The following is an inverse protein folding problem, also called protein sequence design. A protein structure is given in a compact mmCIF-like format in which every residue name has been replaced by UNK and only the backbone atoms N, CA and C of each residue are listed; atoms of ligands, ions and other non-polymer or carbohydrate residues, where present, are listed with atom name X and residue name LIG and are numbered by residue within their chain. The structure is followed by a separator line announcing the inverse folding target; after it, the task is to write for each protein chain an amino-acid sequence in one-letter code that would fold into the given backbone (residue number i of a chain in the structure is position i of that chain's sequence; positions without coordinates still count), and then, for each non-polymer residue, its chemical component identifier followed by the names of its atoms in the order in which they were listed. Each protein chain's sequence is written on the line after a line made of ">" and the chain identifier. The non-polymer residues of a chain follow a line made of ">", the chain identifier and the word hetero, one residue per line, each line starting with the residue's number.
data_IF_800131419914
#
_entry.id   IF_800131419914
#
_cell.length_a   1.000
_cell.length_b   1.000
_cell.length_c   1.000
_cell.angle_alpha   90.00
_cell.angle_beta   90.00
_cell.angle_gamma   90.00
#
_symmetry.space_group_name_H-M   'P 1'
#
loop_
_entity.id
_entity.type
_entity.pdbx_description
1 polymer ?
#
# COMPACT_ATOMS: atom_id res chain seq x y z
N UNK A 1 6.95 -33.16 -2.59
CA UNK A 1 7.22 -32.65 -0.81
C UNK A 1 7.57 -31.51 -1.38
N UNK A 2 6.38 -30.61 -1.45
CA UNK A 2 6.77 -29.04 -2.18
C UNK A 2 7.05 -27.97 -0.23
N UNK A 3 8.98 -27.87 -0.39
CA UNK A 3 8.92 -27.15 0.40
C UNK A 3 7.87 -25.82 0.53
N UNK A 4 7.63 -25.74 1.53
CA UNK A 4 6.81 -24.71 2.51
C UNK A 4 7.55 -23.33 2.16
N UNK A 5 7.71 -22.58 1.07
CA UNK A 5 8.16 -21.21 1.28
C UNK A 5 7.58 -20.50 2.60
N UNK A 6 8.38 -20.19 3.60
CA UNK A 6 7.87 -19.27 4.41
C UNK A 6 8.00 -17.62 3.69
N UNK A 7 6.64 -17.24 4.20
CA UNK A 7 6.71 -16.06 2.98
C UNK A 7 7.01 -15.06 4.00
N UNK A 8 6.83 -14.70 5.64
CA UNK A 8 8.38 -14.29 5.96
C UNK A 8 9.22 -13.98 6.44
N UNK A 9 10.03 -15.40 5.80
CA UNK A 9 11.11 -15.87 6.22
C UNK A 9 12.15 -15.46 4.91
N UNK A 10 11.50 -15.08 3.44
CA UNK A 10 12.10 -14.32 2.48
C UNK A 10 11.69 -12.92 2.29
N UNK A 11 11.12 -12.27 3.31
CA UNK A 11 11.07 -11.02 3.83
C UNK A 11 11.15 -10.44 4.68
N UNK A 12 12.31 -9.18 3.99
CA UNK A 12 13.06 -8.46 5.59
C UNK A 12 12.69 -7.02 5.32
N UNK A 13 12.78 -6.24 6.16
CA UNK A 13 11.85 -4.95 6.48
C UNK A 13 10.48 -4.83 6.83
N UNK A 14 9.35 -6.00 7.53
CA UNK A 14 8.57 -5.98 7.51
C UNK A 14 7.91 -5.23 8.83
N UNK A 15 8.69 -5.71 9.26
CA UNK A 15 8.55 -5.17 10.93
C UNK A 15 8.86 -3.41 11.25
N UNK A 16 9.48 -3.37 10.16
CA UNK A 16 9.49 -1.64 10.06
C UNK A 16 8.24 -1.11 9.51
N UNK A 17 7.79 -1.52 8.54
CA UNK A 17 6.44 -0.75 8.05
C UNK A 17 5.16 -1.22 8.90
N UNK A 18 5.13 -2.47 9.83
CA UNK A 18 4.24 -2.93 10.38
C UNK A 18 4.04 -2.33 11.73
N UNK A 19 5.64 -1.54 12.23
CA UNK A 19 5.75 -0.18 13.61
C UNK A 19 5.26 0.79 13.59
N UNK A 20 5.68 1.56 11.86
CA UNK A 20 5.31 2.60 11.35
C UNK A 20 3.32 2.70 11.14
N UNK A 21 3.14 1.33 10.77
CA UNK A 21 1.25 1.36 10.32
C UNK A 21 0.50 1.05 11.95
N UNK A 22 1.36 1.10 12.97
CA UNK A 22 1.00 1.25 14.73
C UNK A 22 1.02 2.61 14.87
N UNK A 23 2.13 3.60 14.62
CA UNK A 23 2.51 4.21 15.39
C UNK A 23 1.61 5.45 14.80
N UNK A 24 1.02 6.79 15.76
CA UNK A 24 0.76 7.99 15.57
C UNK A 24 1.64 8.93 15.15
N UNK A 25 0.87 9.58 14.02
CA UNK A 25 -0.18 10.34 13.50
C UNK A 25 -0.15 9.29 12.25
N UNK A 26 -1.45 8.64 11.99
CA UNK A 26 -1.57 7.90 10.94
C UNK A 26 -1.37 8.71 9.55
N UNK A 27 -0.83 8.20 8.78
CA UNK A 27 -0.43 8.40 7.22
C UNK A 27 -1.07 7.29 5.99
N UNK A 28 -0.75 8.21 5.32
CA UNK A 28 -0.71 7.40 3.83
C UNK A 28 0.03 6.86 3.25
N UNK A 29 0.11 5.36 3.12
CA UNK A 29 1.52 4.54 2.77
C UNK A 29 1.48 4.28 1.63
N UNK A 30 2.33 4.13 0.93
CA UNK A 30 2.24 3.52 -0.51
C UNK A 30 3.47 2.17 -0.66
N UNK A 31 2.99 0.90 -0.25
CA UNK A 31 4.64 0.00 -1.00
C UNK A 31 4.23 -0.11 -2.72
N UNK A 32 5.63 -0.35 -3.14
CA UNK A 32 5.20 -0.31 -4.33
C UNK A 32 6.82 -1.43 -5.15
N UNK A 33 6.79 -1.63 -5.88
CA UNK A 33 7.96 -1.98 -6.74
C UNK A 33 7.64 -3.75 -7.28
N UNK A 34 8.43 -4.52 -6.94
CA UNK A 34 7.80 -5.85 -7.43
C UNK A 34 6.79 -6.14 -6.78
N UNK A 35 6.19 -7.61 -7.94
CA UNK A 35 4.99 -7.86 -7.06
C UNK A 35 4.68 -8.89 -5.94
N UNK A 36 5.66 -9.04 -5.00
CA UNK A 36 5.68 -9.38 -3.95
C UNK A 36 5.21 -8.55 -2.86
N UNK A 37 4.74 -7.07 -3.07
CA UNK A 37 3.87 -6.23 -2.93
C UNK A 37 2.91 -6.91 -1.81
N UNK A 38 2.06 -7.52 -2.69
CA UNK A 38 0.84 -7.81 -2.46
C UNK A 38 1.19 -8.85 -1.08
N UNK A 39 1.95 -9.64 -1.11
CA UNK A 39 2.30 -10.21 0.06
C UNK A 39 2.72 -9.78 1.08
N UNK A 40 3.89 -8.68 0.79
CA UNK A 40 4.24 -7.87 1.93
C UNK A 40 3.33 -7.05 2.64
N UNK A 41 2.41 -6.62 1.84
CA UNK A 41 1.65 -5.52 2.27
C UNK A 41 0.26 -6.51 3.26
N UNK A 42 0.36 -7.62 2.79
CA UNK A 42 -1.13 -8.56 3.93
C UNK A 42 -0.08 -8.79 5.10
N UNK A 43 1.29 -9.21 5.01
CA UNK A 43 2.10 -9.42 6.08
C UNK A 43 2.26 -8.41 7.47
N UNK A 44 3.19 -7.36 6.90
CA UNK A 44 2.86 -6.25 7.25
C UNK A 44 1.37 -5.91 8.23
N UNK A 45 0.32 -5.98 6.95
CA UNK A 45 -1.35 -5.80 7.88
C UNK A 45 -1.53 -6.77 8.25
N UNK A 46 -1.19 -7.85 8.64
CA UNK A 46 -1.59 -9.00 9.58
C UNK A 46 -0.69 -8.65 10.90
N UNK A 47 0.75 -8.71 10.81
CA UNK A 47 1.99 -8.71 11.82
C UNK A 47 1.06 -6.97 12.77
N UNK A 48 0.53 -6.00 12.18
CA UNK A 48 -0.47 -4.92 13.49
C UNK A 48 -1.34 -5.78 14.41
N UNK A 49 -2.00 -6.91 13.69
CA UNK A 49 -3.20 -7.45 14.84
C UNK A 49 -4.27 -6.55 14.75
N UNK A 50 -4.16 -5.72 13.72
CA UNK A 50 -5.18 -4.44 13.88
C UNK A 50 -6.15 -5.41 12.61
N UNK A 51 -7.66 -4.67 13.23
CA UNK A 51 -8.75 -4.87 12.59
C UNK A 51 -8.48 -4.19 10.80
N UNK A 52 -9.23 -5.45 10.46
CA UNK A 52 -8.17 -5.01 8.29
C UNK A 52 -9.50 -4.50 7.75
N UNK A 53 -9.15 -3.21 7.07
CA UNK A 53 -10.75 -3.14 6.13
C UNK A 53 -9.89 -3.13 4.75
N UNK A 54 -10.40 -4.37 3.90
CA UNK A 54 -9.37 -4.57 2.83
C UNK A 54 -9.99 -4.01 1.64
N UNK A 55 -9.97 -3.32 0.56
CA UNK A 55 -10.38 -3.12 -0.78
C UNK A 55 -9.39 -3.80 -1.91
N UNK A 56 -9.76 -4.42 -2.56
CA UNK A 56 -8.89 -5.61 -3.32
C UNK A 56 -9.48 -5.51 -4.86
N UNK A 57 -8.77 -4.20 -6.05
CA UNK A 57 -8.91 -3.81 -7.24
C UNK A 57 -8.57 -4.91 -8.08
N UNK A 58 -7.34 -5.52 -7.90
CA UNK A 58 -6.62 -6.25 -8.50
C UNK A 58 -6.46 -7.62 -8.00
N UNK A 59 -7.75 -8.60 -7.67
CA UNK A 59 -8.08 -9.58 -7.08
C UNK A 59 -6.70 -10.74 -6.84
N UNK A 60 -5.61 -9.97 -5.96
CA UNK A 60 -4.82 -10.05 -5.01
C UNK A 60 -4.77 -10.77 -3.68
N UNK A 61 -6.77 -10.39 -2.98
CA UNK A 61 -6.61 -10.81 -1.85
C UNK A 61 -6.83 -12.60 -2.09
N UNK A 62 -6.26 -13.42 -0.91
CA UNK A 62 -6.33 -14.69 -0.52
C UNK A 62 -6.09 -15.21 0.68
N UNK A 63 -7.84 -16.06 1.34
CA UNK A 63 -7.85 -16.31 2.39
C UNK A 63 -7.02 -17.25 2.78
N UNK A 64 -6.19 -18.13 1.86
CA UNK A 64 -5.68 -18.99 1.92
C UNK A 64 -4.25 -18.60 2.23
N UNK A 65 -3.76 -17.79 1.94
CA UNK A 65 -2.32 -16.78 2.36
C UNK A 65 -2.59 -16.23 3.28
N UNK A 66 -3.78 -15.60 3.73
CA UNK A 66 -3.91 -15.05 5.32
C UNK A 66 -3.82 -15.86 6.08
N UNK A 67 -4.37 -17.32 6.29
CA UNK A 67 -4.30 -18.39 6.47
C UNK A 67 -3.45 -19.11 6.98
N UNK A 68 -2.41 -19.18 6.07
CA UNK A 68 -0.91 -19.69 6.37
C UNK A 68 -0.13 -18.29 7.01
N UNK A 69 -0.40 -16.92 6.61
CA UNK A 69 -0.08 -16.01 7.25
C UNK A 69 0.05 -16.19 8.72
N UNK A 70 -1.35 -16.24 9.22
CA UNK A 70 -1.52 -16.29 10.80
C UNK A 70 -0.55 -17.67 11.25
N UNK A 71 -0.53 -18.69 10.95
CA UNK A 71 0.28 -19.51 11.20
C UNK A 71 1.88 -19.23 11.51
N UNK A 72 2.32 -18.52 10.47
CA UNK A 72 3.72 -18.08 10.36
C UNK A 72 3.87 -17.17 11.70
N UNK A 73 2.72 -16.06 12.03
CA UNK A 73 2.76 -14.97 12.64
C UNK A 73 2.35 -15.49 14.26
N UNK A 74 2.09 -16.62 14.02
CA UNK A 74 1.60 -17.72 15.60
C UNK A 74 0.40 -16.76 16.18
N UNK A 75 -0.48 -16.46 15.03
CA UNK A 75 -1.69 -16.18 14.99
C UNK A 75 -2.62 -17.52 15.26
N UNK A 76 -4.22 -16.96 15.67
CA UNK A 76 -5.26 -18.08 15.14
C UNK A 76 -6.10 -17.47 13.64
N UNK A 77 -5.57 -18.49 12.88
CA UNK A 77 -6.93 -18.10 11.23
C UNK A 77 -7.13 -17.80 11.31
N UNK A 78 -8.48 -18.37 12.02
CA UNK A 78 -9.75 -18.05 12.59
C UNK A 78 -9.83 -16.70 13.05
N UNK A 79 -9.51 -16.40 13.88
CA UNK A 79 -9.01 -14.38 14.49
C UNK A 79 -9.12 -13.81 12.88
N UNK A 80 -8.42 -13.71 13.07
CA UNK A 80 -7.60 -13.24 11.76
C UNK A 80 -8.32 -12.84 10.45
N UNK A 81 -9.02 -14.00 10.10
CA UNK A 81 -9.83 -14.04 8.89
C UNK A 81 -11.40 -13.18 9.63
N UNK A 82 -11.67 -13.57 10.65
CA UNK A 82 -12.86 -12.62 11.59
C UNK A 82 -12.31 -11.46 11.33
N UNK A 83 -11.35 -10.91 11.40
CA UNK A 83 -10.84 -9.62 11.68
C UNK A 83 -10.77 -8.53 10.47
N UNK A 84 -11.00 -9.34 9.40
CA UNK A 84 -10.62 -9.18 8.42
C UNK A 84 -11.72 -8.72 7.25
N UNK A 85 -12.04 -7.66 6.86
CA UNK A 85 -13.41 -7.31 6.29
C UNK A 85 -12.76 -6.74 4.81
N UNK A 86 -13.70 -7.91 3.37
CA UNK A 86 -13.17 -7.56 2.18
C UNK A 86 -13.93 -6.70 1.43
N UNK A 87 -13.67 -6.04 0.26
CA UNK A 87 -14.27 -5.65 -0.28
C UNK A 87 -13.90 -5.73 -1.79
N UNK A 88 -14.56 -6.30 -2.41
CA UNK A 88 -14.03 -6.47 -4.26
C UNK A 88 -14.50 -5.19 -5.07
N UNK A 89 -13.53 -4.52 -5.70
CA UNK A 89 -13.98 -4.05 -7.11
C UNK A 89 -13.28 -4.60 -8.38
N UNK A 90 -14.27 -4.44 -9.59
CA UNK A 90 -13.95 -4.95 -10.95
C UNK A 90 -13.92 -3.49 -11.86
N UNK A 91 -13.86 -2.32 -11.52
CA UNK A 91 -13.72 -1.22 -12.35
C UNK A 91 -13.72 -0.19 -11.95
N UNK A 92 -13.07 0.95 -12.04
CA UNK A 92 -12.53 2.19 -11.69
C UNK A 92 -13.68 2.76 -11.03
N UNK A 93 -14.99 2.99 -11.26
CA UNK A 93 -16.04 3.60 -10.94
C UNK A 93 -16.42 3.02 -9.71
N UNK A 94 -16.26 0.96 -9.76
CA UNK A 94 -16.76 0.51 -8.56
C UNK A 94 -15.72 1.08 -7.11
N UNK A 95 -14.35 0.71 -7.52
CA UNK A 95 -13.01 1.24 -6.59
C UNK A 95 -13.30 2.48 -5.95
N UNK A 96 -14.01 3.40 -6.86
CA UNK A 96 -14.25 4.96 -6.44
C UNK A 96 -15.61 5.00 -5.17
N UNK A 97 -16.20 4.52 -5.67
CA UNK A 97 -17.38 4.31 -4.63
C UNK A 97 -17.62 3.28 -3.66
N UNK A 98 -16.50 2.70 -3.43
CA UNK A 98 -16.19 2.05 -2.66
C UNK A 98 -15.64 2.57 -1.56
N UNK A 99 -14.46 3.48 -2.01
CA UNK A 99 -13.18 4.40 -1.29
C UNK A 99 -14.16 5.47 -1.06
N UNK A 100 -15.09 5.97 -1.78
CA UNK A 100 -15.50 7.58 -1.63
C UNK A 100 -16.90 6.95 -0.58
N UNK A 101 -17.40 6.29 -0.54
CA UNK A 101 -18.98 6.47 0.01
C UNK A 101 -18.73 5.14 1.06
N UNK A 102 -18.27 3.64 0.76
CA UNK A 102 -19.00 2.81 1.05
C UNK A 102 -17.81 2.42 2.32
N UNK A 103 -16.61 3.04 2.23
CA UNK A 103 -15.47 2.64 3.23
C UNK A 103 -16.01 3.72 4.23
N UNK A 104 -16.09 5.12 4.09
CA UNK A 104 -16.51 5.64 5.30
C UNK A 104 -17.34 5.36 6.27
N UNK A 105 -18.51 4.98 5.39
CA UNK A 105 -19.72 4.74 5.96
C UNK A 105 -19.55 3.33 6.86
N UNK A 106 -18.93 2.28 6.40
CA UNK A 106 -18.61 0.93 6.73
C UNK A 106 -17.50 1.50 7.66
N UNK A 107 -16.35 1.84 8.30
CA UNK A 107 -15.69 2.45 9.51
C UNK A 107 -16.21 3.26 10.35
N UNK A 108 -17.31 3.71 9.94
CA UNK A 108 -18.22 4.43 11.38
C UNK A 108 -19.11 3.20 12.04
N UNK A 109 -19.24 2.50 11.54
CA UNK A 109 -20.12 1.37 12.21
C UNK A 109 -18.93 0.18 12.40
N UNK A 110 -17.95 -0.59 11.44
CA UNK A 110 -17.03 -1.28 12.32
C UNK A 110 -15.83 -0.46 12.23
N UNK A 111 -15.37 -0.40 13.21
CA UNK A 111 -13.93 0.61 13.32
C UNK A 111 -12.71 -0.50 12.94
N UNK A 112 -12.43 -0.46 12.20
CA UNK A 112 -11.14 -0.80 11.77
C UNK A 112 -9.87 0.18 11.81
N UNK A 113 -8.76 -0.94 12.43
CA UNK A 113 -7.32 -0.07 12.68
C UNK A 113 -6.75 0.03 11.51
N UNK A 114 -6.23 -0.49 10.90
CA UNK A 114 -5.93 -0.10 9.03
C UNK A 114 -7.29 -0.53 7.82
N UNK A 115 -6.85 0.01 7.12
CA UNK A 115 -7.00 0.48 5.65
C UNK A 115 -6.14 -0.06 5.06
N UNK A 116 -6.38 -1.12 3.89
CA UNK A 116 -5.06 -1.78 2.96
C UNK A 116 -5.90 -2.16 1.68
N UNK A 117 -5.67 -1.27 0.58
CA UNK A 117 -6.01 -1.46 -0.55
C UNK A 117 -4.80 -2.25 -1.78
N UNK A 118 -5.43 -3.06 -2.23
CA UNK A 118 -4.42 -3.72 -3.09
C UNK A 118 -4.87 -3.92 -4.40
N UNK A 119 -4.03 -3.42 -5.70
CA UNK A 119 -4.02 -3.12 -6.79
C UNK A 119 -4.98 -2.28 -6.92
N UNK A 120 -5.23 -1.43 -6.30
CA UNK A 120 -6.22 -0.11 -6.99
C UNK A 120 -6.21 0.07 -8.30
N UNK A 121 -4.97 0.23 -8.61
CA UNK A 121 -4.88 1.07 -10.36
C UNK A 121 -4.72 -0.42 -11.54
N UNK A 122 -4.77 -1.29 -11.01
CA UNK A 122 -5.62 -2.23 -11.92
C UNK A 122 -6.90 -1.99 -12.50
N UNK A 123 -7.55 -1.53 -11.53
CA UNK A 123 -9.50 -1.01 -12.00
C UNK A 123 -9.02 0.17 -13.10
N UNK A 124 -8.45 0.93 -13.18
CA UNK A 124 -8.10 2.36 -13.66
C UNK A 124 -6.88 2.19 -15.27
N UNK A 125 -6.23 1.13 -15.46
CA UNK A 125 -5.95 0.50 -16.58
C UNK A 125 -6.66 -0.06 -16.74
N UNK A 126 -8.17 -0.51 -16.63
CA UNK A 126 -8.82 -1.14 -17.60
C UNK A 126 -9.17 -0.24 -19.23
N UNK A 127 -9.34 -0.78 -20.23
CA UNK A 127 -9.36 -0.01 -21.61
C UNK A 127 -10.78 0.34 -21.76
N UNK A 128 -11.63 -0.20 -20.95
CA UNK A 128 -13.20 0.05 -20.85
C UNK A 128 -13.36 2.00 -20.45
N UNK A 129 -12.43 2.26 -19.88
CA UNK A 129 -12.52 3.79 -18.99
C UNK A 129 -11.69 4.65 -19.56
N UNK A 130 -12.00 5.46 -19.92
CA UNK A 130 -10.90 7.04 -21.18
C UNK A 130 -10.16 7.02 -20.03
N UNK A 131 -8.79 7.89 -20.30
CA UNK A 131 -7.66 8.32 -19.48
C UNK A 131 -8.52 9.47 -18.75
N UNK A 132 -9.08 10.32 -18.91
CA UNK A 132 -9.46 11.36 -18.43
C UNK A 132 -10.14 11.17 -17.38
N UNK A 133 -11.31 10.07 -17.34
CA UNK A 133 -12.04 9.59 -16.70
C UNK A 133 -11.56 9.06 -15.49
N UNK A 134 -10.29 7.81 -16.07
CA UNK A 134 -9.29 7.07 -14.94
C UNK A 134 -8.73 8.42 -13.93
N UNK A 135 -8.29 9.09 -14.86
CA UNK A 135 -7.73 10.31 -13.95
C UNK A 135 -8.24 10.78 -12.96
N UNK A 136 -9.46 11.25 -12.95
CA UNK A 136 -10.24 12.14 -12.27
C UNK A 136 -10.92 11.35 -11.06
N UNK A 137 -11.46 9.64 -11.65
CA UNK A 137 -11.64 9.15 -10.51
C UNK A 137 -10.53 8.50 -9.42
N UNK A 138 -9.63 8.42 -9.84
CA UNK A 138 -8.44 8.33 -9.09
C UNK A 138 -8.10 9.31 -8.25
N UNK A 139 -8.26 10.82 -8.88
CA UNK A 139 -7.90 11.85 -7.94
C UNK A 139 -9.00 12.03 -6.57
N UNK A 140 -10.04 11.71 -7.30
CA UNK A 140 -11.51 11.56 -6.02
C UNK A 140 -10.90 10.72 -5.01
N UNK A 141 -10.92 9.68 -5.43
CA UNK A 141 -10.53 8.22 -4.71
C UNK A 141 -9.31 8.63 -3.56
N UNK A 142 -7.92 9.38 -4.45
CA UNK A 142 -6.98 9.12 -3.34
C UNK A 142 -7.14 10.81 -2.53
N UNK A 143 -8.17 11.90 -3.12
CA UNK A 143 -8.28 12.69 -2.11
C UNK A 143 -9.09 12.04 -1.01
N UNK A 144 -10.46 10.91 -1.14
CA UNK A 144 -10.80 10.59 0.05
C UNK A 144 -9.82 9.65 0.87
N UNK A 145 -9.05 8.84 0.48
CA UNK A 145 -7.91 8.22 1.28
C UNK A 145 -6.93 9.04 1.82
N UNK A 146 -6.83 10.16 1.61
CA UNK A 146 -5.76 11.39 2.17
C UNK A 146 -6.95 11.80 3.39
N UNK A 147 -8.14 12.21 3.10
CA UNK A 147 -8.72 12.32 4.69
C UNK A 147 -8.90 11.22 5.22
N UNK A 148 -9.51 9.64 4.93
CA UNK A 148 -9.42 9.18 5.76
C UNK A 148 -8.18 8.36 6.38
N UNK A 149 -6.86 8.65 5.99
CA UNK A 149 -5.60 8.71 6.56
C UNK A 149 -5.03 9.81 8.09
N UNK A 150 -5.80 10.95 8.16
CA UNK A 150 -6.26 11.89 9.04
C UNK A 150 -6.31 10.98 10.31
N UNK A 151 -7.37 10.11 10.50
CA UNK A 151 -7.77 9.04 11.51
C UNK A 151 -7.64 7.94 11.57
N UNK A 152 -6.99 7.14 10.85
CA UNK A 152 -6.12 6.07 10.69
C UNK A 152 -5.27 5.39 9.77
N UNK A 153 -4.41 4.75 9.76
CA UNK A 153 -3.57 4.42 8.83
C UNK A 153 -4.08 3.32 7.51
N UNK A 154 -3.69 4.23 6.27
CA UNK A 154 -4.10 3.77 4.61
C UNK A 154 -2.43 2.97 3.99
N UNK A 155 -2.85 1.99 3.93
CA UNK A 155 -1.69 1.70 3.09
C UNK A 155 -2.49 0.67 1.91
N UNK A 156 -1.65 1.47 0.41
CA UNK A 156 -1.80 0.99 -0.61
C UNK A 156 -0.77 0.02 -1.01
N UNK A 157 -1.35 -1.28 -1.63
CA UNK A 157 0.02 -2.04 -2.39
C UNK A 157 -0.26 -1.99 -3.54
N UNK A 158 0.53 -1.27 -4.88
CA UNK A 158 0.30 -1.67 -5.78
C UNK A 158 1.94 -2.27 -6.48
N UNK A 159 1.87 -2.60 -7.62
CA UNK A 159 2.94 -2.89 -8.15
C UNK A 159 3.49 -2.15 -9.59
N UNK A 160 4.18 -1.84 -9.58
CA UNK A 160 4.47 -0.99 -10.60
C UNK A 160 4.41 -1.20 -11.98
N UNK A 161 3.53 -1.22 -12.84
CA UNK A 161 3.68 -1.90 -14.15
C UNK A 161 4.49 -1.68 -15.35
N UNK A 162 5.65 -2.17 -15.39
CA UNK A 162 6.56 -1.86 -16.81
C UNK A 162 5.75 -1.86 -17.86
N UNK A 163 5.23 -0.21 -18.37
CA UNK A 163 4.53 -0.09 -19.47
C UNK A 163 3.24 0.01 -19.23
N UNK A 164 2.03 1.02 -18.67
CA UNK A 164 0.95 0.89 -18.10
C UNK A 164 0.92 1.92 -19.97
N UNK A 165 -0.50 1.39 -20.53
CA UNK A 165 -0.86 2.12 -21.68
C UNK A 165 -0.26 3.41 -21.69
N UNK A 166 0.82 4.20 -22.74
CA UNK A 166 1.55 5.31 -22.87
C UNK A 166 0.14 6.55 -22.04
N UNK A 167 -0.96 6.53 -22.68
CA UNK A 167 -1.96 7.38 -21.97
C UNK A 167 -2.79 7.87 -20.33
N UNK A 168 -2.14 6.23 -19.90
CA UNK A 168 -2.83 6.62 -18.57
C UNK A 168 -1.18 5.67 -17.56
N UNK A 169 -0.24 6.39 -18.12
CA UNK A 169 0.99 5.82 -17.67
C UNK A 169 1.35 6.68 -16.14
N UNK A 170 0.78 8.27 -16.54
CA UNK A 170 1.33 8.61 -15.17
C UNK A 170 0.29 8.15 -13.91
N UNK A 171 -0.91 7.87 -14.03
CA UNK A 171 -1.42 7.69 -12.91
C UNK A 171 -1.07 6.99 -11.80
N UNK A 172 -0.16 6.02 -11.71
CA UNK A 172 0.91 5.76 -10.72
C UNK A 172 1.54 6.96 -10.32
N UNK A 173 2.21 7.64 -10.78
CA UNK A 173 3.27 8.83 -10.27
C UNK A 173 1.89 9.83 -9.31
N UNK A 174 0.82 10.01 -9.85
CA UNK A 174 -0.57 10.85 -9.30
C UNK A 174 -0.41 10.45 -7.68
N UNK A 175 -0.61 8.83 -7.91
CA UNK A 175 -0.56 7.56 -6.86
C UNK A 175 0.53 8.36 -5.54
N UNK A 176 1.78 7.55 -5.91
CA UNK A 176 2.86 7.59 -5.83
C UNK A 176 3.24 9.16 -5.03
N UNK A 177 2.91 10.60 -5.68
CA UNK A 177 3.25 11.69 -5.25
C UNK A 177 1.58 11.90 -3.91
N UNK A 178 1.05 11.39 -3.84
CA UNK A 178 -0.38 11.69 -2.59
C UNK A 178 -0.04 11.31 -1.96
N UNK A 179 0.98 10.04 -1.78
CA UNK A 179 1.28 9.11 -0.48
C UNK A 179 2.66 9.92 0.15
N UNK A 180 2.04 9.69 1.92
CA UNK A 180 2.91 10.62 2.87
C UNK A 180 4.45 9.98 2.69
N UNK A 181 4.43 8.41 2.70
CA UNK A 181 5.81 7.51 2.59
C UNK A 181 5.52 5.94 1.83
N UNK A 182 6.42 6.29 1.04
CA UNK A 182 6.51 5.18 0.08
C UNK A 182 7.24 4.25 0.24
N UNK A 183 7.13 2.76 0.44
CA UNK A 183 8.38 1.71 0.47
C UNK A 183 8.13 0.66 -0.65
N UNK A 184 9.60 0.83 -1.36
CA UNK A 184 9.74 -0.22 -2.19
C UNK A 184 10.05 -1.54 -1.67
N UNK A 185 9.37 -2.49 -2.10
CA UNK A 185 9.87 -3.75 -2.46
C UNK A 185 10.30 -4.18 -3.23
N UNK A 186 11.84 -4.52 -3.37
CA UNK A 186 12.82 -5.11 -4.08
C UNK A 186 13.66 -6.47 -3.97
N UNK A 187 13.63 -7.41 -4.88
CA UNK A 187 14.17 -8.64 -4.46
C UNK A 187 15.51 -8.53 -3.99
N UNK A 188 15.89 -9.66 -2.97
CA UNK A 188 17.49 -9.18 -2.92
C UNK A 188 17.95 -10.50 -2.73
N UNK A 189 19.28 -11.28 -2.43
CA UNK A 189 19.62 -12.46 -2.61
C UNK A 189 18.89 -13.33 -1.64
N UNK A 190 18.39 -13.21 -0.24
CA UNK A 190 17.75 -13.90 0.41
C UNK A 190 16.37 -14.08 0.71
N UNK A 191 15.49 -13.39 -0.32
CA UNK A 191 13.95 -13.24 -0.70
C UNK A 191 13.95 -11.69 -1.42
N UNK A 192 13.15 -11.08 -0.65
CA UNK A 192 12.74 -9.53 -0.64
C UNK A 192 12.81 -9.09 0.34
N UNK A 193 13.48 -7.29 0.31
CA UNK A 193 13.69 -6.27 0.88
C UNK A 193 12.59 -5.08 0.98
N UNK A 194 11.82 -4.52 1.90
CA UNK A 194 11.19 -3.76 1.93
C UNK A 194 12.29 -2.57 2.27
N UNK A 195 12.36 -1.56 1.77
CA UNK A 195 13.30 0.14 1.73
C UNK A 195 11.99 1.40 1.54
N UNK A 196 12.11 2.10 3.12
CA UNK A 196 11.35 3.04 2.70
C UNK A 196 12.06 4.14 1.23
N UNK A 197 11.72 4.40 0.13
CA UNK A 197 11.73 5.45 -0.41
C UNK A 197 12.02 6.67 0.13
N UNK A 198 13.16 7.52 0.30
CA UNK A 198 13.51 8.65 0.56
C UNK A 198 13.63 9.62 -0.60
N UNK A 199 12.23 10.64 -0.26
CA UNK A 199 12.56 11.74 -1.38
C UNK A 199 13.91 12.33 -1.68
N UNK A 200 14.58 12.13 -3.17
CA UNK A 200 15.55 12.97 -3.51
C UNK A 200 16.09 14.11 -3.02
N UNK A 201 14.66 14.47 -2.77
CA UNK A 201 14.52 16.09 -2.10
C UNK A 201 15.03 16.44 -0.71
N UNK A 202 15.00 15.45 -0.05
CA UNK A 202 14.99 15.37 1.42
C UNK A 202 16.77 15.37 1.84
N UNK A 203 17.65 15.74 1.01
CA UNK A 203 19.35 15.98 1.22
C UNK A 203 18.65 17.73 1.07
N UNK A 204 18.71 17.91 2.62
CA UNK A 204 19.32 19.35 2.71
C UNK A 204 20.66 18.79 2.84
N UNK A 205 21.25 19.22 1.85
CA UNK A 205 22.79 20.09 1.21
C UNK A 205 22.74 21.85 1.81
N UNK A 206 22.11 22.16 2.94
CA UNK A 206 22.62 23.50 3.25
C UNK A 206 23.87 23.54 2.81
N UNK A 207 24.06 23.90 1.62
CA UNK A 207 25.48 24.72 1.35
C UNK A 207 25.96 25.41 2.53
N UNK A 208 27.39 25.10 3.51
CA UNK A 208 27.88 25.74 4.49
C UNK A 208 27.92 27.18 3.93
N UNK A 209 27.90 28.34 4.83
CA UNK A 209 28.16 29.62 3.71
C UNK A 209 30.14 30.01 3.61
N UNK A 210 30.07 29.74 2.47
CA UNK A 210 31.83 30.26 1.75
C UNK A 210 32.72 30.55 3.35
N UNK A 211 33.44 29.44 3.21
CA UNK A 211 34.61 30.23 4.07
C UNK A 211 35.41 30.61 3.08
N UNK A 212 35.46 31.83 2.87
CA UNK A 212 36.34 32.74 2.26
C UNK A 212 37.95 33.21 3.29
N UNK A 213 38.72 32.08 2.40
CA UNK A 213 39.82 32.68 3.02
C UNK A 213 40.55 32.51 1.67
N UNK A 214 40.79 33.78 0.91
CA UNK A 214 41.78 34.11 -0.21
C UNK A 214 42.97 34.45 0.67
N UNK A 215 44.06 33.39 0.04
CA UNK A 215 45.72 34.12 0.27
C UNK A 215 45.46 35.28 -0.65
N UNK A 216 46.29 35.93 -0.24
CA UNK A 216 46.69 36.77 -0.81
C UNK A 216 47.25 38.69 0.04
#
# INVERSE_FOLDING_TARGET
>A
MLASSRAIQSLTGWELVTGHLRTPPPRLYLMTGHSKVYTASLVAGCATRLRLAVVDGGMRFSSYLLSRLAGELGLPARTLLRQTHLSRSFTAFQTEAVITDRLPTFLERQPCGLVLLLAPLQTYYDDQITPHEAENSLRRSLAALKTLSTQQPVLIADAEIANPLDEKAHLFEVMRTTADVVWQVQPSPSGYTISEQRSIWDVTTKPSPLSLTGTG
#
